data_IF_991596752967
#
_entry.id   IF_991596752967
#
_cell.length_a   1.000
_cell.length_b   1.000
_cell.length_c   1.000
_cell.angle_alpha   90.00
_cell.angle_beta   90.00
_cell.angle_gamma   90.00
#
_symmetry.space_group_name_H-M   'P 1'
#
loop_
_entity.id
_entity.type
_entity.pdbx_description
1 polymer ?
#
# COMPACT_ATOMS: atom_id res chain seq x y z
N UNK A 1 6.55 6.85 -15.38
CA UNK A 1 5.43 7.84 -14.70
C UNK A 1 4.20 7.15 -14.41
N UNK A 2 3.74 7.30 -12.65
CA UNK A 2 2.50 7.19 -12.63
C UNK A 2 1.13 7.98 -13.28
N UNK A 3 -0.07 7.88 -13.38
CA UNK A 3 -0.81 8.58 -13.37
C UNK A 3 -1.49 9.21 -12.63
N UNK A 4 -2.44 10.51 -12.77
CA UNK A 4 -3.39 10.69 -11.61
C UNK A 4 -4.15 9.52 -11.27
N UNK A 5 -4.51 8.70 -12.43
CA UNK A 5 -5.88 7.97 -12.56
C UNK A 5 -5.24 6.90 -11.17
N UNK A 6 -4.27 6.47 -11.27
CA UNK A 6 -3.42 5.46 -10.14
C UNK A 6 -3.37 5.79 -8.66
N UNK A 7 -3.30 7.43 -8.64
CA UNK A 7 -3.40 8.10 -7.61
C UNK A 7 -4.37 7.98 -6.72
N UNK A 8 -5.90 8.42 -7.47
CA UNK A 8 -6.93 8.28 -7.12
C UNK A 8 -7.66 7.21 -6.90
N UNK A 9 -7.42 5.60 -7.60
CA UNK A 9 -7.01 4.33 -7.39
C UNK A 9 -6.09 3.75 -6.65
N UNK A 10 -5.42 3.67 -5.58
CA UNK A 10 -4.10 2.86 -5.20
C UNK A 10 -4.15 1.66 -5.57
N UNK A 11 -5.69 0.88 -4.99
CA UNK A 11 -5.71 -0.34 -5.75
C UNK A 11 -5.44 -0.99 -7.08
N UNK A 12 -5.86 -0.17 -7.70
CA UNK A 12 -5.24 -0.12 -9.27
C UNK A 12 -3.74 -0.60 -9.67
N UNK A 13 -2.75 -0.42 -8.89
CA UNK A 13 -1.61 -0.36 -8.47
C UNK A 13 -0.73 -1.89 -8.44
N UNK A 14 -1.85 -2.51 -7.78
CA UNK A 14 -1.81 -4.42 -7.48
C UNK A 14 -1.41 -4.82 -8.54
N UNK A 15 -1.65 -4.53 -9.57
CA UNK A 15 -2.37 -5.45 -10.49
C UNK A 15 -0.93 -4.92 -11.40
N UNK A 16 -0.17 -3.87 -11.54
CA UNK A 16 0.67 -3.33 -12.06
C UNK A 16 2.10 -4.04 -11.60
N UNK A 17 2.01 -4.32 -10.39
CA UNK A 17 3.29 -4.55 -9.46
C UNK A 17 3.24 -6.40 -8.69
N UNK A 18 2.24 -6.94 -9.26
CA UNK A 18 1.73 -8.48 -9.15
C UNK A 18 1.42 -8.71 -8.03
N UNK A 19 0.79 -7.22 -7.04
CA UNK A 19 0.17 -7.72 -5.81
C UNK A 19 -0.85 -8.02 -5.06
N UNK A 20 -1.24 -9.11 -4.32
CA UNK A 20 -2.31 -9.27 -3.95
C UNK A 20 -2.73 -8.39 -2.89
N UNK A 21 -4.35 -8.21 -2.65
CA UNK A 21 -4.81 -7.45 -1.61
C UNK A 21 -5.82 -8.49 -0.63
N UNK A 22 -5.75 -8.14 0.79
CA UNK A 22 -6.22 -9.32 1.02
C UNK A 22 -7.85 -8.51 1.94
N UNK A 23 -9.06 -7.85 1.48
CA UNK A 23 -9.56 -6.98 1.88
C UNK A 23 -10.75 -8.05 3.29
N UNK A 24 -11.05 -8.85 3.11
CA UNK A 24 -11.91 -9.57 4.09
C UNK A 24 -10.78 -9.73 5.21
N UNK A 25 -9.77 -10.41 5.27
CA UNK A 25 -8.94 -10.65 5.99
C UNK A 25 -8.50 -9.29 7.08
N UNK A 26 -7.89 -8.34 6.16
CA UNK A 26 -7.59 -7.28 6.20
C UNK A 26 -8.57 -6.46 7.48
N UNK A 27 -9.98 -6.56 7.07
CA UNK A 27 -10.59 -6.65 8.39
C UNK A 27 -10.99 -7.25 9.73
N UNK A 28 -10.03 -8.56 9.61
CA UNK A 28 -10.27 -8.88 10.54
C UNK A 28 -8.95 -8.66 11.08
N UNK A 29 -7.47 -8.55 10.65
CA UNK A 29 -6.41 -8.71 11.16
C UNK A 29 -6.13 -6.98 11.56
N UNK A 30 -6.58 -6.35 10.86
CA UNK A 30 -6.83 -5.02 11.14
C UNK A 30 -5.41 -4.08 11.17
N UNK A 31 -5.59 -3.17 11.54
CA UNK A 31 -4.05 -1.82 11.65
C UNK A 31 -2.64 -2.79 12.19
N UNK A 32 -2.06 -2.40 12.01
CA UNK A 32 -0.96 -3.36 12.54
C UNK A 32 -0.18 -2.25 14.28
N UNK A 33 -0.88 -0.99 13.39
CA UNK A 33 -0.29 -0.15 15.02
C UNK A 33 -1.08 -0.59 16.45
N UNK A 34 -2.12 -1.29 15.98
CA UNK A 34 -3.44 -2.29 17.30
C UNK A 34 -2.13 -2.75 18.11
N UNK A 35 -1.44 -3.47 17.75
CA UNK A 35 -0.73 -4.65 18.27
C UNK A 35 0.77 -4.09 18.99
N UNK A 36 0.96 -3.05 18.85
CA UNK A 36 2.08 -2.30 19.19
C UNK A 36 1.37 -2.11 21.15
N UNK A 37 0.11 -1.73 21.03
CA UNK A 37 -0.55 -1.86 22.36
C UNK A 37 -1.45 -2.82 23.07
N UNK A 38 -1.66 -4.22 21.90
CA UNK A 38 -2.14 -5.17 22.47
C UNK A 38 -1.87 -6.10 21.61
N UNK A 39 -1.74 -7.28 22.46
CA UNK A 39 -1.55 -8.81 21.74
C UNK A 39 -2.61 -9.12 20.24
N UNK A 40 -2.42 -9.88 19.67
CA UNK A 40 -3.31 -9.75 18.58
C UNK A 40 -4.16 -10.91 18.94
N UNK A 41 -5.74 -11.05 18.45
CA UNK A 41 -6.32 -12.38 19.20
C UNK A 41 -6.20 -13.54 18.30
N UNK A 42 -6.46 -14.54 18.32
CA UNK A 42 -6.64 -16.05 17.54
C UNK A 42 -7.44 -15.51 16.59
N UNK A 43 -8.69 -14.61 16.67
CA UNK A 43 -9.20 -14.94 15.09
C UNK A 43 -8.21 -13.81 14.11
N UNK A 44 -7.27 -13.01 14.71
CA UNK A 44 -6.43 -12.06 14.42
C UNK A 44 -5.12 -13.16 13.68
N UNK A 45 -4.46 -13.52 14.48
CA UNK A 45 -3.70 -15.04 14.19
C UNK A 45 -3.53 -15.69 13.47
N UNK A 46 -4.78 -16.14 13.30
CA UNK A 46 -5.41 -17.43 12.26
C UNK A 46 -5.74 -16.62 10.92
N UNK A 47 -6.08 -15.18 10.51
CA UNK A 47 -6.57 -14.73 9.61
C UNK A 47 -5.09 -14.27 8.98
N UNK A 48 -3.63 -13.85 9.72
CA UNK A 48 -2.25 -14.19 9.49
C UNK A 48 -2.01 -14.73 9.27
N UNK A 49 -2.11 -16.48 9.28
CA UNK A 49 -1.31 -17.36 9.56
C UNK A 49 -1.75 -17.93 8.21
N UNK A 50 -3.29 -18.06 7.81
CA UNK A 50 -4.08 -18.22 6.58
C UNK A 50 -3.24 -17.82 5.28
N UNK A 51 -2.99 -16.51 5.03
CA UNK A 51 -2.21 -15.37 4.27
C UNK A 51 -1.08 -16.34 4.22
N UNK A 52 0.08 -16.32 5.09
CA UNK A 52 1.43 -17.06 5.28
C UNK A 52 1.21 -18.26 4.39
N UNK A 53 0.53 -19.41 4.90
CA UNK A 53 0.67 -20.49 5.00
C UNK A 53 0.18 -20.82 2.88
N UNK A 54 -1.09 -19.95 2.71
CA UNK A 54 -1.16 -19.74 1.34
C UNK A 54 -0.32 -19.36 0.59
N UNK A 55 0.82 -18.68 0.83
CA UNK A 55 1.81 -17.46 -0.06
C UNK A 55 3.24 -17.32 0.79
N UNK A 56 3.77 -18.60 1.32
CA UNK A 56 5.22 -18.92 2.05
C UNK A 56 6.10 -18.03 1.24
N UNK A 57 6.64 -17.95 0.26
CA UNK A 57 7.67 -17.54 -0.62
C UNK A 57 7.19 -15.75 -0.95
N UNK A 58 6.04 -15.64 -1.09
CA UNK A 58 5.59 -14.09 -1.06
C UNK A 58 5.65 -13.09 0.56
N UNK A 59 6.17 -12.13 0.34
CA UNK A 59 6.73 -11.11 1.71
C UNK A 59 4.83 -10.58 1.50
N UNK A 60 4.94 -10.17 3.04
CA UNK A 60 3.31 -9.98 3.63
C UNK A 60 3.71 -8.32 4.49
N UNK A 61 2.73 -7.69 4.04
CA UNK A 61 2.89 -6.33 4.72
C UNK A 61 1.62 -5.50 4.28
N UNK A 62 1.79 -4.33 5.50
CA UNK A 62 0.61 -3.40 5.04
C UNK A 62 0.32 -1.93 4.60
N UNK A 63 -0.10 -1.90 3.58
CA UNK A 63 -0.78 -1.14 2.72
C UNK A 63 -1.43 0.66 3.21
N UNK A 64 -0.78 1.25 3.81
CA UNK A 64 -1.40 2.66 5.13
C UNK A 64 -1.97 3.60 4.09
N UNK A 65 -1.98 3.25 2.80
CA UNK A 65 -2.87 4.35 1.85
C UNK A 65 -4.10 3.52 1.34
N UNK A 66 -4.40 2.31 1.76
CA UNK A 66 -5.48 1.51 1.45
C UNK A 66 -6.16 1.02 2.76
N UNK A 67 -5.28 0.71 3.50
CA UNK A 67 -5.86 0.28 5.38
C UNK A 67 -5.90 -1.75 4.61
N UNK A 68 -5.08 -2.63 4.04
CA UNK A 68 -5.09 -3.33 3.31
C UNK A 68 -4.13 -3.98 3.48
N UNK A 69 -3.84 -5.49 4.29
CA UNK A 69 -2.76 -6.40 4.07
C UNK A 69 -2.50 -6.89 2.32
N UNK A 70 -1.46 -7.11 2.22
CA UNK A 70 -0.83 -7.21 0.92
C UNK A 70 0.10 -8.06 0.62
N UNK A 71 0.80 -9.03 -0.18
CA UNK A 71 1.60 -10.15 -0.59
C UNK A 71 2.05 -9.28 -1.83
N UNK A 72 3.39 -9.37 -1.95
CA UNK A 72 4.71 -9.80 -3.35
C UNK A 72 5.66 -9.95 -3.37
N UNK A 73 6.20 -10.46 -4.30
CA UNK A 73 7.26 -10.37 -4.78
C UNK A 73 8.12 -9.22 -3.24
N UNK A 74 9.14 -9.10 -2.88
CA UNK A 74 9.82 -7.87 -2.01
C UNK A 74 9.86 -6.84 -2.74
N UNK A 75 10.87 -6.75 -3.76
CA UNK A 75 10.86 -6.02 -5.35
C UNK A 75 9.82 -5.26 -5.42
N UNK A 76 8.63 -5.97 -6.04
CA UNK A 76 7.55 -5.28 -6.43
C UNK A 76 7.02 -4.54 -5.26
N UNK A 77 7.02 -5.03 -4.14
CA UNK A 77 6.75 -4.18 -2.71
C UNK A 77 6.85 -3.18 -3.07
N UNK A 78 8.40 -2.79 -3.12
CA UNK A 78 9.11 -1.56 -3.49
C UNK A 78 9.58 -0.94 -3.81
N UNK A 79 9.25 -1.51 -5.11
CA UNK A 79 9.49 -0.73 -6.22
C UNK A 79 7.76 0.28 -6.34
N UNK A 80 6.67 -0.39 -5.80
CA UNK A 80 4.89 -0.10 -5.96
C UNK A 80 5.32 1.41 -4.88
N UNK A 81 6.14 0.95 -3.39
CA UNK A 81 5.79 1.90 -2.67
C UNK A 81 6.71 3.24 -2.95
N UNK A 82 8.07 2.98 -3.63
CA UNK A 82 9.30 3.97 -4.25
C UNK A 82 7.96 4.78 -5.47
N UNK A 83 7.33 4.10 -6.62
CA UNK A 83 6.67 5.09 -7.53
C UNK A 83 5.51 5.89 -6.55
N UNK A 84 4.93 5.10 -5.42
CA UNK A 84 3.77 6.58 -4.44
C UNK A 84 4.43 7.44 -3.65
N UNK A 85 5.67 7.41 -3.56
CA UNK A 85 6.62 8.13 -2.54
C UNK A 85 6.95 9.20 -4.19
N UNK A 86 7.46 8.63 -5.21
CA UNK A 86 7.63 10.07 -6.51
C UNK A 86 6.59 10.24 -6.45
N UNK A 87 5.54 10.18 -6.83
CA UNK A 87 4.50 10.69 -7.13
C UNK A 87 3.85 11.92 -6.16
N UNK A 88 4.16 11.45 -5.07
CA UNK A 88 3.75 12.49 -3.81
C UNK A 88 4.85 13.36 -3.64
N UNK A 89 5.95 13.38 -4.25
CA UNK A 89 7.12 14.33 -4.26
C UNK A 89 6.68 15.39 -5.43
N UNK A 90 6.06 14.85 -6.53
CA UNK A 90 6.12 15.68 -7.53
C UNK A 90 4.83 16.47 -7.67
N UNK A 91 3.42 15.63 -7.03
CA UNK A 91 2.45 16.56 -6.51
C UNK A 91 2.89 17.97 -5.61
N UNK A 92 3.80 17.35 -4.95
CA UNK A 92 4.22 18.77 -3.57
C UNK A 92 4.79 19.78 -4.39
N UNK A 93 6.08 19.13 -5.61
CA UNK A 93 6.68 20.33 -6.25
C UNK A 93 5.73 20.88 -6.86
N UNK A 94 4.93 20.41 -8.22
CA UNK A 94 3.72 21.22 -8.63
C UNK A 94 3.08 21.95 -8.47
N UNK A 95 2.62 22.12 -7.02
CA UNK A 95 1.88 22.89 -6.64
C UNK A 95 2.57 24.07 -6.09
N UNK A 96 4.19 24.24 -6.66
CA UNK A 96 4.85 25.48 -6.04
C UNK A 96 5.13 26.07 -7.11
N UNK A 97 4.68 25.79 -8.55
CA UNK A 97 5.42 26.49 -10.07
C UNK A 97 4.52 27.05 -10.73
N UNK A 98 2.98 27.01 -10.45
CA UNK A 98 1.87 27.19 -10.94
C UNK A 98 1.15 28.78 -10.96
N UNK A 99 2.18 29.94 -10.50
CA UNK A 99 1.78 31.21 -9.86
C UNK A 99 2.55 32.63 -10.10
N UNK A 100 3.33 32.41 -10.84
CA UNK A 100 4.65 33.19 -10.94
C UNK A 100 4.91 33.05 -12.63
N UNK A 101 4.14 33.25 -13.15
CA UNK A 101 4.59 34.13 -14.94
C UNK A 101 3.22 34.47 -15.89
N UNK A 102 2.19 35.44 -15.33
CA UNK A 102 1.49 36.65 -15.65
C UNK A 102 1.47 37.46 -15.18
N UNK A 103 3.21 37.84 -16.15
CA UNK A 103 3.20 39.31 -16.00
C UNK A 103 3.98 39.45 -17.47
N UNK A 104 3.21 39.48 -18.89
CA UNK A 104 3.94 40.68 -19.90
C UNK A 104 3.04 41.26 -20.36
#
# INVERSE_FOLDING_TARGET
MMSQELFERPEKQYEKYSITAFPEESKIIGDPAQFESAEPTEEQEAAMESILESHPEAALTFDETTGLWIIGEEDNLEAMFADRDALVDALESDDGSARLLESD
#
